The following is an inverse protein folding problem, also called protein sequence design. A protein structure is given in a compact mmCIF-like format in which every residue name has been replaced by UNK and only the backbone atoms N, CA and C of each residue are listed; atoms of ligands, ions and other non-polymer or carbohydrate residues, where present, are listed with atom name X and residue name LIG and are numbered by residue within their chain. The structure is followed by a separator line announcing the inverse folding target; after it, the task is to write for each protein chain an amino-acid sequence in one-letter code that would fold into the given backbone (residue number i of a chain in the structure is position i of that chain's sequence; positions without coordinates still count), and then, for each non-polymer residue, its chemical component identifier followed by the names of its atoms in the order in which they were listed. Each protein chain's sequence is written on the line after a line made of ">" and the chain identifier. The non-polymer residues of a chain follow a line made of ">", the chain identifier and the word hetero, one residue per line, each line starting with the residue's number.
data_IF_013135660020
#
_entry.id   IF_013135660020
#
_cell.length_a   1.000
_cell.length_b   1.000
_cell.length_c   1.000
_cell.angle_alpha   90.00
_cell.angle_beta   90.00
_cell.angle_gamma   90.00
#
_symmetry.space_group_name_H-M   'P 1'
#
loop_
_entity.id
_entity.type
_entity.pdbx_description
1 polymer ?
#
# COMPACT_ATOMS: atom_id res chain seq x y z
N UNK A 1 -29.88 56.27 -9.51
CA UNK A 1 -28.89 55.17 -9.09
C UNK A 1 -27.90 55.83 -10.38
N UNK A 2 -26.82 55.86 -9.93
CA UNK A 2 -25.48 56.24 -10.79
C UNK A 2 -25.61 55.19 -11.35
N UNK A 3 -24.77 55.64 -13.25
CA UNK A 3 -24.53 54.38 -14.00
C UNK A 3 -23.34 53.79 -13.64
N UNK A 4 -22.52 54.46 -12.83
CA UNK A 4 -21.12 54.53 -12.44
C UNK A 4 -21.36 53.58 -11.01
N UNK A 5 -22.36 53.54 -10.23
CA UNK A 5 -22.55 52.26 -9.09
C UNK A 5 -23.48 51.38 -9.60
N UNK A 6 -23.88 50.93 -10.75
CA UNK A 6 -24.38 49.87 -10.92
C UNK A 6 -23.27 48.95 -11.95
N UNK A 7 -22.00 49.71 -11.75
CA UNK A 7 -21.54 48.97 -12.82
C UNK A 7 -20.41 48.39 -12.19
N UNK A 8 -20.05 49.09 -10.95
CA UNK A 8 -19.34 48.66 -10.07
C UNK A 8 -19.74 47.18 -9.08
N UNK A 9 -21.30 47.62 -8.87
CA UNK A 9 -22.10 46.61 -8.36
C UNK A 9 -22.17 45.39 -9.21
N UNK A 10 -22.05 45.03 -10.95
CA UNK A 10 -21.93 43.97 -11.25
C UNK A 10 -20.35 43.69 -11.42
N UNK A 11 -18.87 44.43 -11.33
CA UNK A 11 -17.82 44.24 -11.21
C UNK A 11 -17.69 43.27 -10.26
N UNK A 12 -18.51 43.74 -8.71
CA UNK A 12 -18.51 43.46 -7.62
C UNK A 12 -18.77 41.90 -7.48
N UNK A 13 -19.99 41.42 -8.14
CA UNK A 13 -20.56 40.50 -8.41
C UNK A 13 -19.84 39.26 -9.25
N UNK A 14 -19.25 39.86 -10.22
CA UNK A 14 -18.33 38.39 -10.89
C UNK A 14 -17.18 38.03 -10.34
N UNK A 15 -16.26 39.43 -9.39
CA UNK A 15 -15.36 39.44 -8.81
C UNK A 15 -15.82 38.08 -7.39
N UNK A 16 -16.49 38.22 -6.87
CA UNK A 16 -16.75 37.42 -5.92
C UNK A 16 -17.35 36.08 -6.53
N UNK A 17 -17.95 35.62 -7.65
CA UNK A 17 -18.55 34.46 -8.21
C UNK A 17 -16.90 33.64 -8.38
N UNK A 18 -15.98 34.70 -8.94
CA UNK A 18 -14.60 34.10 -9.56
C UNK A 18 -14.04 33.72 -8.15
N UNK A 19 -14.31 34.48 -6.98
CA UNK A 19 -13.51 34.22 -5.88
C UNK A 19 -13.91 32.96 -5.13
N UNK A 20 -15.20 32.78 -5.06
CA UNK A 20 -16.03 31.73 -5.13
C UNK A 20 -15.93 30.28 -5.60
N UNK A 21 -15.74 30.14 -6.63
CA UNK A 21 -15.13 29.00 -7.77
C UNK A 21 -13.74 28.51 -7.50
N UNK A 22 -12.70 29.70 -7.31
CA UNK A 22 -11.38 29.65 -6.89
C UNK A 22 -11.62 28.90 -5.49
N UNK A 23 -11.88 29.46 -4.29
CA UNK A 23 -12.46 29.08 -2.99
C UNK A 23 -12.48 27.48 -2.87
N UNK A 24 -14.14 27.09 -3.96
CA UNK A 24 -14.45 25.66 -4.29
C UNK A 24 -13.55 24.90 -4.32
N UNK A 25 -12.83 25.29 -5.61
CA UNK A 25 -11.72 24.22 -5.99
C UNK A 25 -10.11 23.86 -5.33
N UNK A 26 -10.15 25.16 -4.44
CA UNK A 26 -8.90 24.79 -3.44
C UNK A 26 -9.66 23.76 -2.65
N UNK A 27 -10.92 24.46 -2.06
CA UNK A 27 -11.31 23.30 -0.95
C UNK A 27 -11.63 22.04 -1.35
N UNK A 28 -11.99 21.84 -2.32
CA UNK A 28 -12.41 20.48 -3.45
C UNK A 28 -10.56 19.53 -3.50
N UNK A 29 -9.98 20.67 -4.07
CA UNK A 29 -8.57 19.45 -4.43
C UNK A 29 -7.94 19.36 -2.36
N UNK A 30 -7.68 20.04 -1.62
CA UNK A 30 -7.71 20.02 -0.07
C UNK A 30 -8.40 18.94 0.31
N UNK A 31 -9.75 18.51 0.00
CA UNK A 31 -10.50 17.77 0.34
C UNK A 31 -10.10 15.85 -0.46
N UNK A 32 -10.28 16.48 -1.30
CA UNK A 32 -9.36 14.64 -2.02
C UNK A 32 -8.21 14.67 -1.78
N UNK A 33 -7.15 14.71 -1.30
CA UNK A 33 -6.01 14.86 -0.38
C UNK A 33 -5.92 14.36 0.34
N UNK A 34 -7.37 15.34 1.83
CA UNK A 34 -7.59 14.90 2.45
C UNK A 34 -8.25 13.27 2.26
N UNK A 35 -8.79 13.21 1.65
CA UNK A 35 -9.50 11.53 1.53
C UNK A 35 -8.27 10.63 1.34
N UNK A 36 -7.25 10.88 0.06
CA UNK A 36 -6.10 10.60 0.13
C UNK A 36 -5.01 9.96 1.55
N UNK A 37 -5.37 11.19 2.55
CA UNK A 37 -4.67 11.09 3.66
C UNK A 37 -5.18 10.60 4.90
N UNK A 38 -6.57 10.60 4.75
CA UNK A 38 -7.11 9.78 5.99
C UNK A 38 -6.44 8.57 6.25
N UNK A 39 -6.13 8.49 7.40
CA UNK A 39 -5.12 7.51 8.46
C UNK A 39 -5.90 6.44 7.84
N UNK A 40 -5.05 6.00 6.71
CA UNK A 40 -4.86 4.59 6.44
C UNK A 40 -4.25 3.87 7.32
N UNK A 41 -4.92 3.73 8.92
CA UNK A 41 -3.95 3.02 9.81
C UNK A 41 -4.23 1.39 8.85
N UNK A 42 -2.88 0.96 8.47
CA UNK A 42 -3.19 -0.03 8.05
C UNK A 42 -2.53 -1.03 8.87
N UNK A 43 -3.98 -1.86 9.29
CA UNK A 43 -3.69 -2.61 10.47
C UNK A 43 -2.72 -3.54 10.16
N UNK A 44 -1.63 -3.75 10.09
CA UNK A 44 -0.69 -4.94 10.26
C UNK A 44 -0.87 -5.86 10.63
N UNK A 45 -1.66 -7.14 10.52
CA UNK A 45 -2.09 -8.20 10.93
C UNK A 45 -0.56 -9.00 10.77
N UNK A 46 0.27 -8.77 11.99
CA UNK A 46 1.56 -9.48 11.99
C UNK A 46 1.36 -10.91 12.59
N UNK A 47 2.10 -11.92 11.94
CA UNK A 47 1.66 -13.08 12.10
C UNK A 47 2.36 -13.69 13.68
N UNK A 48 1.71 -14.13 14.11
CA UNK A 48 1.71 -14.55 15.59
C UNK A 48 1.89 -16.09 16.00
N UNK A 49 2.89 -16.73 16.01
CA UNK A 49 3.02 -18.07 16.20
C UNK A 49 3.01 -18.58 17.88
N UNK A 50 2.43 -17.22 18.36
CA UNK A 50 1.69 -18.01 19.46
C UNK A 50 0.53 -18.55 19.60
N UNK A 51 -0.31 -17.45 18.59
CA UNK A 51 -1.98 -17.92 18.65
C UNK A 51 -2.15 -19.50 17.76
N UNK A 52 -0.94 -19.74 17.43
CA UNK A 52 -1.30 -20.91 16.63
C UNK A 52 -1.25 -22.11 17.38
N UNK A 53 -0.71 -22.10 18.65
CA UNK A 53 -0.25 -23.54 20.18
C UNK A 53 -1.79 -23.43 20.50
N UNK A 54 -2.78 -23.45 20.05
CA UNK A 54 -3.95 -23.54 20.68
C UNK A 54 -4.88 -24.89 19.72
N UNK A 55 -4.29 -25.30 18.68
CA UNK A 55 -5.04 -25.86 17.81
C UNK A 55 -3.94 -27.01 16.86
N UNK A 56 -3.12 -27.13 17.00
CA UNK A 56 -1.75 -28.03 16.25
C UNK A 56 -0.80 -27.89 16.78
N UNK A 57 0.49 -29.13 17.33
CA UNK A 57 1.42 -29.58 17.47
C UNK A 57 2.89 -28.63 17.42
N UNK A 58 3.02 -27.72 18.65
CA UNK A 58 4.70 -27.40 18.27
C UNK A 58 5.38 -27.02 17.50
N UNK A 59 4.84 -26.85 16.02
CA UNK A 59 6.08 -26.14 15.07
C UNK A 59 5.68 -24.82 14.51
N UNK A 60 7.02 -23.91 15.04
CA UNK A 60 6.54 -22.79 14.61
C UNK A 60 6.39 -22.25 13.19
N UNK A 61 5.15 -23.07 12.44
CA UNK A 61 4.67 -23.30 11.09
C UNK A 61 4.03 -21.95 10.68
N UNK A 62 4.22 -21.03 9.34
CA UNK A 62 3.96 -19.97 9.33
C UNK A 62 2.39 -20.52 8.66
N UNK A 63 1.34 -19.30 8.32
CA UNK A 63 -0.09 -19.74 8.34
C UNK A 63 -0.09 -20.30 6.45
N UNK A 64 1.12 -20.31 5.89
CA UNK A 64 1.45 -21.00 4.46
C UNK A 64 2.39 -22.30 4.80
N UNK A 65 2.87 -23.48 3.81
CA UNK A 65 3.85 -24.51 4.23
C UNK A 65 4.52 -23.46 2.77
N UNK A 66 5.76 -23.02 3.54
CA UNK A 66 7.11 -22.78 2.89
C UNK A 66 8.19 -23.54 2.25
N UNK A 67 7.84 -25.15 2.66
CA UNK A 67 8.65 -25.98 1.75
C UNK A 67 7.89 -26.60 0.90
N UNK A 68 6.55 -26.18 0.14
CA UNK A 68 5.94 -26.65 -0.58
C UNK A 68 5.88 -25.48 -1.72
N UNK A 69 6.24 -25.54 -2.54
CA UNK A 69 5.88 -24.33 -3.79
C UNK A 69 7.00 -23.14 -3.78
N UNK A 70 7.27 -22.72 -4.83
CA UNK A 70 8.61 -21.52 -4.95
C UNK A 70 8.22 -20.03 -4.50
N UNK A 71 9.18 -19.56 -4.07
CA UNK A 71 9.24 -18.39 -3.60
C UNK A 71 10.11 -17.46 -4.64
N UNK A 72 9.32 -16.48 -5.12
CA UNK A 72 10.57 -15.22 -5.78
C UNK A 72 10.83 -14.59 -4.46
N UNK A 73 12.35 -14.70 -3.89
CA UNK A 73 12.68 -13.81 -3.30
C UNK A 73 13.44 -12.46 -3.43
N UNK A 74 12.71 -11.19 -3.14
CA UNK A 74 13.86 -9.79 -3.49
C UNK A 74 13.88 -9.22 -2.20
N UNK A 75 15.56 -8.84 -2.05
CA UNK A 75 15.91 -8.28 -0.57
C UNK A 75 16.17 -7.30 -0.59
N UNK A 76 15.66 -6.09 0.24
CA UNK A 76 15.53 -4.70 0.51
C UNK A 76 17.23 -4.88 1.06
N UNK A 77 18.03 -3.67 1.08
CA UNK A 77 19.02 -4.36 2.10
C UNK A 77 19.66 -2.57 2.65
N UNK A 78 18.79 -1.59 2.27
CA UNK A 78 18.95 -0.20 3.20
C UNK A 78 19.38 0.91 2.31
N UNK A 79 20.29 0.14 1.20
CA UNK A 79 20.60 0.50 0.11
C UNK A 79 20.02 1.88 -0.80
N UNK A 80 19.39 2.93 -0.63
CA UNK A 80 18.39 3.99 -1.27
C UNK A 80 18.17 3.64 -2.86
N UNK A 81 19.54 3.39 -3.39
CA UNK A 81 19.82 3.25 -5.03
C UNK A 81 19.30 1.93 -5.44
N UNK A 82 19.96 1.03 -4.12
CA UNK A 82 19.63 -0.40 -5.43
C UNK A 82 18.08 -0.20 -4.66
N UNK A 83 17.77 -0.27 -3.72
CA UNK A 83 16.56 -0.51 -3.10
C UNK A 83 15.25 0.07 -3.57
N UNK A 84 15.37 1.48 -4.76
CA UNK A 84 14.65 1.81 -5.51
C UNK A 84 14.31 0.79 -6.61
N UNK A 85 14.98 0.01 -7.33
CA UNK A 85 15.11 -0.86 -8.28
C UNK A 85 14.60 -1.88 -8.00
N UNK A 86 14.49 -2.57 -6.73
CA UNK A 86 13.95 -3.43 -6.02
C UNK A 86 12.58 -3.30 -5.85
N UNK A 87 12.05 -2.01 -5.57
CA UNK A 87 10.60 -1.58 -5.39
C UNK A 87 9.67 -1.38 -6.39
N UNK A 88 10.94 -0.82 -7.99
CA UNK A 88 9.67 -1.47 -9.20
C UNK A 88 9.54 -2.92 -9.23
N UNK A 89 10.58 -3.29 -8.85
CA UNK A 89 10.40 -4.80 -9.41
C UNK A 89 9.63 -5.77 -8.20
N UNK A 90 9.71 -4.91 -7.33
CA UNK A 90 8.40 -5.94 -6.27
C UNK A 90 7.01 -5.35 -6.91
N UNK A 91 6.84 -3.99 -7.08
CA UNK A 91 5.69 -3.56 -7.69
C UNK A 91 5.26 -4.24 -8.85
N UNK A 92 5.71 -4.99 -9.84
CA UNK A 92 5.51 -5.18 -11.27
C UNK A 92 5.83 -6.75 -10.76
N UNK A 93 6.52 -7.32 -9.44
CA UNK A 93 5.82 -8.76 -9.54
C UNK A 93 4.44 -8.98 -8.66
N UNK A 94 4.34 -8.01 -7.99
CA UNK A 94 2.33 -7.68 -7.25
C UNK A 94 1.47 -7.69 -8.52
N UNK A 95 1.70 -7.01 -9.06
CA UNK A 95 0.90 -6.90 -10.02
C UNK A 95 0.52 -7.64 -11.18
N UNK A 96 1.87 -8.89 -11.63
CA UNK A 96 2.09 -10.13 -12.19
C UNK A 96 0.94 -11.35 -11.65
N UNK A 97 1.40 -10.80 -9.95
CA UNK A 97 0.63 -12.24 -9.30
C UNK A 97 -0.65 -12.17 -9.58
N UNK A 98 -1.30 -11.28 -9.34
CA UNK A 98 -2.57 -10.33 -9.02
C UNK A 98 -3.30 -11.15 -10.51
N UNK A 99 -2.67 -10.55 -11.82
CA UNK A 99 -2.71 -10.74 -13.14
C UNK A 99 -3.12 -12.13 -13.81
N UNK A 100 -2.07 -13.07 -13.14
CA UNK A 100 -1.82 -14.31 -13.62
C UNK A 100 -2.88 -15.25 -12.51
N UNK A 101 -3.60 -14.72 -11.61
CA UNK A 101 -4.48 -15.51 -10.74
C UNK A 101 -3.50 -16.66 -9.69
N UNK A 102 -2.33 -15.99 -9.34
CA UNK A 102 -1.93 -16.82 -8.50
C UNK A 102 -1.36 -18.21 -9.05
N UNK A 103 -1.26 -18.16 -10.53
CA UNK A 103 -0.26 -19.54 -11.14
C UNK A 103 1.33 -19.70 -10.89
N UNK A 104 1.91 -18.79 -10.56
CA UNK A 104 3.41 -18.70 -10.08
C UNK A 104 4.17 -19.04 -9.03
N UNK A 105 5.05 -18.48 -8.71
CA UNK A 105 5.77 -18.77 -7.32
C UNK A 105 5.04 -17.92 -6.56
N UNK A 106 5.04 -18.04 -5.09
CA UNK A 106 4.53 -16.87 -4.17
C UNK A 106 5.77 -16.04 -4.14
N UNK A 107 5.68 -14.51 -3.59
CA UNK A 107 6.44 -13.65 -3.17
C UNK A 107 6.99 -13.40 -2.30
N UNK A 108 8.24 -12.95 -1.78
CA UNK A 108 8.82 -12.50 -0.23
C UNK A 108 9.67 -12.00 -0.44
N UNK A 109 9.64 -11.18 0.87
CA UNK A 109 10.08 -9.96 0.56
C UNK A 109 10.84 -9.45 1.62
N UNK A 110 12.23 -9.77 1.51
CA UNK A 110 13.12 -10.03 3.08
C UNK A 110 13.37 -8.18 3.22
N UNK A 111 13.45 -7.50 4.13
CA UNK A 111 14.23 -6.52 4.78
C UNK A 111 15.12 -6.83 5.54
N UNK A 112 16.51 -6.57 5.10
CA UNK A 112 17.79 -6.56 6.20
C UNK A 112 17.46 -5.39 7.29
N UNK A 113 18.61 -5.66 7.98
CA UNK A 113 18.43 -4.54 9.45
C UNK A 113 19.10 -3.44 9.05
N UNK A 114 19.58 -2.51 8.02
CA UNK A 114 19.55 -1.39 7.67
C UNK A 114 18.05 -0.99 7.03
N UNK A 115 17.53 -1.95 6.46
CA UNK A 115 16.26 -1.31 5.97
C UNK A 115 15.96 -0.70 6.51
N UNK A 116 14.87 0.61 5.96
CA UNK A 116 14.15 2.01 6.44
C UNK A 116 12.86 1.11 6.47
N UNK A 117 11.82 1.59 7.68
CA UNK A 117 10.81 1.31 8.25
C UNK A 117 9.75 1.52 7.47
N UNK A 118 10.23 2.87 6.41
CA UNK A 118 9.26 3.03 5.21
C UNK A 118 9.07 2.54 4.21
N UNK A 119 10.34 1.89 3.91
CA UNK A 119 9.90 0.66 2.67
C UNK A 119 9.32 -0.38 3.00
N UNK A 120 9.22 -1.11 4.16
CA UNK A 120 8.08 -1.71 4.89
C UNK A 120 6.65 -1.75 4.60
N UNK A 121 6.34 -0.34 4.88
CA UNK A 121 5.44 0.64 4.87
C UNK A 121 4.89 0.52 3.46
N UNK A 122 5.84 0.97 2.44
CA UNK A 122 5.16 0.87 1.12
C UNK A 122 5.03 0.02 0.36
N UNK A 123 5.48 -1.39 0.76
CA UNK A 123 5.33 -2.61 0.26
C UNK A 123 3.57 -3.23 0.76
N UNK A 124 3.60 -2.94 1.83
CA UNK A 124 2.02 -3.09 2.28
C UNK A 124 1.14 -2.52 1.65
N UNK A 125 1.42 -1.08 1.44
CA UNK A 125 0.80 -0.28 0.23
C UNK A 125 0.97 -0.71 -1.14
N UNK A 126 1.40 -1.15 -1.46
CA UNK A 126 1.34 -2.01 -3.04
C UNK A 126 0.37 -3.00 -2.13
N UNK A 127 0.81 -3.89 -1.93
CA UNK A 127 -0.15 -5.32 -1.77
C UNK A 127 -1.86 -4.71 -2.00
N UNK A 128 -1.74 -3.64 -0.61
CA UNK A 128 -3.13 -2.97 -0.77
C UNK A 128 -3.61 -2.65 -2.06
N UNK A 129 -3.07 -1.78 -2.72
CA UNK A 129 -3.58 -1.33 -3.93
C UNK A 129 -3.60 -2.27 -4.99
N UNK A 130 -2.76 -3.18 -5.09
CA UNK A 130 -3.03 -3.91 -6.50
C UNK A 130 -4.06 -5.23 -5.49
N UNK A 131 -5.08 -5.27 -4.56
CA UNK A 131 -5.93 -5.57 -4.11
C UNK A 131 -5.39 -7.46 -3.67
N UNK A 132 -4.00 -7.48 -3.43
CA UNK A 132 -3.38 -8.71 -2.59
C UNK A 132 -4.30 -9.17 -1.61
N UNK A 133 -4.97 -10.02 -1.38
CA UNK A 133 -5.88 -10.32 0.00
C UNK A 133 -4.99 -11.35 0.85
N UNK A 134 -3.81 -12.16 0.75
CA UNK A 134 -3.24 -12.67 1.04
C UNK A 134 -1.65 -12.70 1.36
N UNK A 135 -1.35 -12.01 2.40
CA UNK A 135 -0.11 -11.75 2.64
C UNK A 135 -0.18 -11.97 4.56
N UNK A 136 1.38 -12.43 4.41
CA UNK A 136 1.97 -12.15 6.06
C UNK A 136 2.93 -11.73 6.44
N UNK A 137 3.30 -10.61 7.31
CA UNK A 137 4.46 -10.10 7.97
C UNK A 137 4.93 -10.95 9.27
N UNK A 138 6.00 -11.20 8.80
CA UNK A 138 6.51 -12.11 9.68
C UNK A 138 8.33 -11.80 10.12
N UNK A 139 8.62 -11.52 11.58
CA UNK A 139 9.72 -10.73 11.31
C UNK A 139 10.50 -9.81 10.19
N UNK A 140 11.25 -9.46 9.64
CA UNK A 140 11.83 -8.78 9.13
C UNK A 140 11.27 -9.31 7.26
N UNK A 141 10.42 -10.07 7.01
CA UNK A 141 9.72 -10.68 5.90
C UNK A 141 8.61 -10.67 5.67
N UNK A 142 8.06 -9.88 4.92
CA UNK A 142 6.95 -9.85 4.08
C UNK A 142 6.83 -11.47 2.84
N UNK A 143 5.55 -12.64 3.85
CA UNK A 143 5.40 -13.16 2.72
C UNK A 143 4.05 -13.27 1.74
N UNK A 144 3.69 -13.66 0.86
CA UNK A 144 3.03 -12.96 -0.33
C UNK A 144 2.50 -14.50 -0.86
N UNK A 145 2.05 -15.93 -0.39
CA UNK A 145 1.92 -17.18 -0.85
C UNK A 145 1.25 -17.32 -1.99
N UNK A 146 1.78 -18.24 -3.04
CA UNK A 146 0.66 -18.14 -4.12
C UNK A 146 0.04 -19.54 -3.22
N UNK A 147 -1.00 -19.41 -4.30
CA UNK A 147 -2.05 -20.60 -3.58
C UNK A 147 -1.71 -21.83 -3.50
N UNK A 148 -0.62 -22.33 -4.00
CA UNK A 148 0.28 -23.69 -4.03
C UNK A 148 0.91 -23.72 -2.58
N UNK A 149 1.15 -22.82 -2.41
CA UNK A 149 1.95 -22.65 -0.61
C UNK A 149 0.37 -22.78 0.19
N UNK A 150 -0.94 -22.45 -0.12
CA UNK A 150 -1.76 -22.82 1.02
C UNK A 150 -1.87 -23.93 1.40
N UNK A 151 -1.62 -24.20 3.03
CA UNK A 151 -2.30 -25.51 3.39
C UNK A 151 -3.71 -25.68 3.51
N UNK A 152 -3.85 -26.93 2.52
CA UNK A 152 -5.28 -27.66 2.13
C UNK A 152 -5.65 -27.74 3.09
#
# INVERSE_FOLDING_TARGET
>A
MSKQTMTNGIVDFVFLLAVAVLFLHGYNSYRNQQEHTSERVIAVNFWNPSHSLLLFDSTQQLPFDSSTGTFKKIYLNGIERSDSLKMIEIKEALLNFNAKKEEGPGVQIVFGDSSKYSDFIKVLDYCSKEDIRQYSPYKNTIWIPAKQNLIK
#
